data_IF_772979615419
#
_entry.id   IF_772979615419
#
_cell.length_a   1.000
_cell.length_b   1.000
_cell.length_c   1.000
_cell.angle_alpha   90.00
_cell.angle_beta   90.00
_cell.angle_gamma   90.00
#
_symmetry.space_group_name_H-M   'P 1'
#
loop_
_entity.id
_entity.type
_entity.pdbx_description
1 polymer ?
#
# COMPACT_ATOMS: atom_id res chain seq x y z
N UNK A 1 13.50 18.00 19.73
CA UNK A 1 13.48 16.59 19.66
C UNK A 1 13.63 16.48 18.15
N UNK A 2 14.45 15.24 17.88
CA UNK A 2 14.55 14.55 16.71
C UNK A 2 13.49 14.32 15.72
N UNK A 3 12.32 14.29 14.63
CA UNK A 3 11.38 13.31 13.93
C UNK A 3 12.12 12.14 13.58
N UNK A 4 11.05 11.34 14.03
CA UNK A 4 11.21 9.78 13.55
C UNK A 4 11.36 9.57 12.48
N UNK A 5 11.69 8.48 11.66
CA UNK A 5 11.89 8.61 10.09
C UNK A 5 10.60 7.58 9.46
N UNK A 6 10.04 7.56 8.43
CA UNK A 6 8.74 6.79 8.14
C UNK A 6 9.12 6.13 6.13
N UNK A 7 9.33 4.73 6.36
CA UNK A 7 8.95 4.44 4.64
C UNK A 7 7.45 4.04 4.38
N UNK A 8 7.20 4.75 3.20
CA UNK A 8 5.69 4.36 2.78
C UNK A 8 6.02 3.81 1.65
N UNK A 9 5.43 2.56 1.84
CA UNK A 9 5.12 1.26 0.55
C UNK A 9 3.86 0.60 1.12
N UNK A 10 3.07 -0.08 0.09
CA UNK A 10 2.33 -1.49 0.28
C UNK A 10 2.85 -2.37 0.45
N UNK A 11 2.87 -3.54 0.85
CA UNK A 11 3.11 -4.46 0.95
C UNK A 11 2.23 -5.61 1.03
N UNK A 12 2.09 -6.90 0.81
CA UNK A 12 0.93 -7.88 0.47
C UNK A 12 0.74 -8.59 1.42
N UNK A 13 -0.55 -7.82 1.40
CA UNK A 13 -0.99 -8.56 2.54
C UNK A 13 -0.73 -8.19 4.20
N UNK A 14 0.02 -6.68 3.97
CA UNK A 14 0.66 -6.10 5.61
C UNK A 14 -0.42 -5.37 6.11
N UNK A 15 -1.57 -4.67 5.50
CA UNK A 15 -3.02 -4.52 6.31
C UNK A 15 -2.24 -2.80 6.96
N UNK A 16 -1.54 -2.30 6.32
CA UNK A 16 -0.64 -0.87 6.01
C UNK A 16 0.04 -0.55 5.41
N UNK A 17 0.94 0.61 5.62
CA UNK A 17 1.52 0.99 4.42
C UNK A 17 2.96 1.84 5.14
N UNK A 18 2.48 1.86 6.26
CA UNK A 18 3.87 2.55 7.30
C UNK A 18 4.78 1.79 7.84
N UNK A 19 6.20 2.12 7.51
CA UNK A 19 7.33 1.07 7.95
C UNK A 19 8.23 1.73 8.92
N UNK A 20 8.79 1.66 9.89
CA UNK A 20 10.18 2.27 10.27
C UNK A 20 11.12 2.64 9.11
N UNK A 21 11.70 3.76 9.23
CA UNK A 21 12.51 4.17 8.55
C UNK A 21 13.88 4.20 8.80
N UNK A 22 14.50 4.27 9.92
CA UNK A 22 15.26 3.46 11.07
C UNK A 22 15.10 3.01 12.50
N UNK A 23 16.49 2.85 13.08
CA UNK A 23 17.07 1.94 13.93
C UNK A 23 16.02 2.78 14.97
N UNK A 24 15.91 4.44 15.25
CA UNK A 24 15.51 4.71 16.21
C UNK A 24 14.08 4.62 16.35
N UNK A 25 13.41 4.62 15.41
CA UNK A 25 11.91 4.59 15.22
C UNK A 25 11.64 3.40 15.36
N UNK A 26 11.96 2.27 14.54
CA UNK A 26 11.99 0.96 14.68
C UNK A 26 12.32 0.30 16.39
N UNK A 27 12.99 1.00 17.09
CA UNK A 27 13.26 0.54 18.31
C UNK A 27 11.96 0.94 19.41
N UNK A 28 11.53 1.91 18.79
CA UNK A 28 10.40 2.53 19.83
C UNK A 28 9.47 2.41 19.72
N UNK A 29 9.03 2.05 17.98
CA UNK A 29 7.43 1.69 17.57
C UNK A 29 7.43 0.56 17.15
N UNK A 30 8.22 -0.87 16.86
CA UNK A 30 8.42 -2.21 16.55
C UNK A 30 8.88 -2.58 15.22
N UNK A 31 8.31 -3.55 15.00
CA UNK A 31 8.47 -3.87 13.70
C UNK A 31 6.97 -4.34 12.88
N UNK A 32 7.20 -4.29 11.40
CA UNK A 32 5.93 -4.26 10.62
C UNK A 32 5.13 -3.05 9.74
N UNK A 33 4.37 -2.89 9.91
CA UNK A 33 3.54 -1.76 9.40
C UNK A 33 2.79 -1.19 10.76
N UNK A 34 3.20 0.02 10.77
CA UNK A 34 2.69 1.36 11.94
C UNK A 34 1.24 1.63 12.42
N UNK A 35 0.77 1.43 11.34
CA UNK A 35 -0.58 2.06 10.87
C UNK A 35 -1.46 0.23 11.00
N UNK A 36 -1.23 -0.52 10.80
CA UNK A 36 -1.58 -1.88 10.49
C UNK A 36 -2.16 -1.98 12.32
N UNK A 37 -3.85 -2.32 11.67
CA UNK A 37 -4.65 -3.40 13.09
C UNK A 37 -4.42 -4.54 12.75
N UNK A 38 -4.12 -5.75 14.03
CA UNK A 38 -4.23 -7.17 13.72
C UNK A 38 -5.51 -7.65 14.55
N UNK A 39 -5.65 -8.64 13.63
CA UNK A 39 -7.08 -9.20 13.77
C UNK A 39 -6.11 -10.53 14.31
N UNK A 40 -7.56 -11.31 15.77
CA UNK A 40 -7.28 -12.81 15.86
C UNK A 40 -8.42 -13.71 14.90
N UNK A 41 -7.96 -14.50 15.19
CA UNK A 41 -9.06 -15.42 14.29
C UNK A 41 -10.47 -15.61 14.43
N UNK A 42 -10.69 -14.93 15.58
CA UNK A 42 -12.12 -14.04 15.81
C UNK A 42 -12.95 -12.86 15.17
N UNK A 43 -11.55 -12.12 14.29
CA UNK A 43 -11.72 -11.46 13.84
C UNK A 43 -11.95 -9.96 15.29
N UNK A 44 -11.87 -10.35 16.32
CA UNK A 44 -11.65 -9.01 17.03
C UNK A 44 -10.05 -8.62 17.09
N UNK A 45 -9.83 -7.20 17.24
CA UNK A 45 -8.32 -6.74 17.15
C UNK A 45 -7.82 -7.27 18.58
N UNK A 46 -7.10 -7.45 17.99
CA UNK A 46 -5.66 -7.87 18.86
C UNK A 46 -4.18 -7.34 19.04
N UNK A 47 -4.22 -6.47 18.17
CA UNK A 47 -2.92 -5.63 18.51
C UNK A 47 -3.29 -4.17 17.53
N UNK A 48 -3.88 -2.54 18.15
CA UNK A 48 -4.34 -2.01 17.64
C UNK A 48 -3.31 -1.11 16.99
N UNK A 49 -3.29 -0.08 15.52
CA UNK A 49 -1.93 0.19 14.94
C UNK A 49 -1.34 1.14 16.26
N UNK A 50 0.29 1.08 15.85
CA UNK A 50 1.11 1.64 16.65
C UNK A 50 1.17 3.51 16.38
N UNK A 51 0.44 3.67 15.38
CA UNK A 51 0.40 5.02 14.04
C UNK A 51 -1.31 5.55 14.37
N UNK A 52 -1.65 6.22 15.24
CA UNK A 52 -3.27 6.38 14.88
C UNK A 52 -3.26 7.33 13.76
N UNK A 53 -4.05 6.52 12.97
CA UNK A 53 -4.35 7.70 11.65
C UNK A 53 -5.98 8.16 11.32
N UNK A 54 -6.32 9.68 10.82
CA UNK A 54 -7.34 9.84 10.65
C UNK A 54 -8.48 9.05 9.88
N UNK A 55 -9.73 8.69 10.38
CA UNK A 55 -10.63 7.92 9.77
C UNK A 55 -10.46 8.08 8.26
N UNK A 56 -10.13 9.04 7.57
CA UNK A 56 -10.39 9.02 6.03
C UNK A 56 -9.00 8.65 5.57
N UNK A 57 -8.32 9.03 6.22
CA UNK A 57 -6.80 8.25 5.81
C UNK A 57 -7.19 6.75 6.29
N UNK A 58 -6.87 6.39 6.89
CA UNK A 58 -7.22 4.91 7.00
C UNK A 58 -7.98 4.16 5.98
N UNK A 59 -9.49 4.76 5.71
CA UNK A 59 -10.82 4.24 4.70
C UNK A 59 -9.39 4.25 3.15
N UNK A 60 -8.43 5.59 3.14
CA UNK A 60 -8.10 5.34 1.86
C UNK A 60 -6.93 3.91 1.66
N UNK A 61 -6.25 4.06 3.03
CA UNK A 61 -5.26 3.12 2.68
C UNK A 61 -5.63 1.35 2.85
N UNK A 62 -7.14 1.36 3.44
CA UNK A 62 -7.67 0.06 3.26
C UNK A 62 -8.19 -0.56 1.86
N UNK A 63 -8.90 0.96 0.95
CA UNK A 63 -9.18 0.80 -0.56
C UNK A 63 -8.25 0.58 -1.32
N UNK A 64 -6.98 1.10 -1.16
CA UNK A 64 -5.78 1.04 -1.79
C UNK A 64 -5.26 -0.09 -1.81
N UNK A 65 -4.96 -0.56 -0.56
CA UNK A 65 -4.80 -2.34 -0.30
C UNK A 65 -5.04 -3.27 -0.84
N UNK A 66 -6.72 -2.92 -0.58
CA UNK A 66 -7.23 -4.14 -1.83
C UNK A 66 -7.45 -3.89 -3.14
N UNK A 67 -7.04 -2.99 -3.79
CA UNK A 67 -7.04 -2.51 -5.18
C UNK A 67 -5.33 -3.48 -5.13
N UNK A 68 -4.18 -3.03 -4.50
CA UNK A 68 -3.09 -3.40 -4.77
C UNK A 68 -3.02 -4.61 -4.61
N UNK A 69 -3.63 -5.24 -3.92
CA UNK A 69 -3.72 -7.01 -4.02
C UNK A 69 -3.86 -7.64 -5.03
N UNK A 70 -4.70 -7.01 -6.55
CA UNK A 70 -5.08 -7.41 -7.63
C UNK A 70 -4.19 -6.84 -8.50
N UNK A 71 -2.61 -5.99 -8.53
CA UNK A 71 -1.58 -5.81 -8.97
C UNK A 71 -1.08 -7.43 -8.85
N UNK A 72 -0.85 -7.80 -8.31
CA UNK A 72 -0.69 -9.38 -8.48
C UNK A 72 -1.81 -9.78 -9.66
N UNK A 73 -1.66 -10.74 -10.45
CA UNK A 73 -2.46 -11.50 -11.24
C UNK A 73 -3.38 -12.75 -10.88
N UNK A 74 -4.58 -12.17 -10.55
CA UNK A 74 -5.26 -13.28 -9.60
C UNK A 74 -5.20 -14.45 -9.78
N UNK A 75 -5.22 -14.69 -11.12
CA UNK A 75 -5.60 -16.36 -11.75
C UNK A 75 -4.15 -17.07 -12.12
N UNK A 76 -2.73 -16.32 -11.63
CA UNK A 76 -1.57 -17.03 -12.01
C UNK A 76 -0.76 -15.87 -11.26
N UNK A 77 -0.58 -15.63 -10.12
CA UNK A 77 0.45 -14.35 -9.51
C UNK A 77 1.56 -14.21 -9.89
N UNK A 78 2.37 -15.54 -10.47
CA UNK A 78 3.85 -15.05 -11.80
C UNK A 78 3.64 -14.68 -12.79
N UNK A 79 2.31 -14.54 -13.20
CA UNK A 79 2.17 -14.02 -14.58
C UNK A 79 1.94 -12.37 -14.58
N UNK A 80 2.05 -11.38 -15.74
CA UNK A 80 2.23 -10.14 -15.45
C UNK A 80 0.98 -9.89 -15.10
N UNK A 81 1.01 -8.33 -14.10
CA UNK A 81 -0.66 -7.89 -13.73
C UNK A 81 -1.25 -7.59 -14.80
N UNK A 82 -2.58 -8.38 -14.79
CA UNK A 82 -3.69 -7.26 -15.57
C UNK A 82 -3.64 -5.93 -15.68
N UNK A 83 -3.35 -5.22 -14.81
CA UNK A 83 -4.03 -3.80 -14.81
C UNK A 83 -3.82 -3.05 -15.72
N UNK A 84 -4.57 -2.55 -16.40
CA UNK A 84 -4.61 -1.31 -17.95
C UNK A 84 -4.00 0.07 -17.43
N UNK A 85 -3.14 0.67 -18.59
CA UNK A 85 -2.82 2.19 -18.29
C UNK A 85 -3.74 2.79 -17.48
N UNK A 86 -4.40 3.13 -17.91
CA UNK A 86 -5.48 3.87 -16.76
C UNK A 86 -5.83 3.39 -15.40
N UNK A 87 -5.83 1.81 -15.17
CA UNK A 87 -5.83 1.35 -14.10
C UNK A 87 -4.64 1.74 -12.92
N UNK A 88 -3.52 1.79 -13.56
CA UNK A 88 -2.16 1.94 -13.32
C UNK A 88 -2.03 3.51 -12.49
N UNK A 89 -2.65 4.35 -13.65
CA UNK A 89 -2.59 5.83 -13.21
C UNK A 89 -3.71 6.32 -12.16
N UNK A 90 -4.63 6.13 -12.13
CA UNK A 90 -6.33 5.83 -11.30
C UNK A 90 -5.38 5.73 -9.84
N UNK A 91 -4.45 4.29 -9.39
CA UNK A 91 -3.83 4.08 -8.91
C UNK A 91 -3.26 5.07 -8.17
N UNK A 92 -2.17 4.84 -8.54
CA UNK A 92 -1.19 6.02 -8.79
C UNK A 92 -1.34 7.51 -8.12
N UNK A 93 -2.56 8.23 -8.96
CA UNK A 93 -2.75 9.31 -8.18
C UNK A 93 -3.40 8.98 -6.72
N UNK A 94 -4.29 8.40 -6.71
CA UNK A 94 -4.56 7.59 -5.20
C UNK A 94 -3.48 7.70 -4.06
N UNK A 95 -2.79 6.95 -4.64
CA UNK A 95 -1.32 7.01 -3.89
C UNK A 95 -0.68 7.88 -3.46
N UNK A 96 -0.66 8.88 -4.34
CA UNK A 96 -0.28 10.13 -4.43
C UNK A 96 -0.83 11.50 -3.22
N UNK A 97 -1.81 10.76 -3.61
CA UNK A 97 -3.12 11.48 -2.45
C UNK A 97 -3.31 11.67 -1.34
N UNK A 98 -2.81 9.77 -0.75
CA UNK A 98 -2.71 9.57 0.16
C UNK A 98 -1.32 9.91 0.75
N UNK A 99 -0.24 9.66 0.10
CA UNK A 99 1.07 10.44 0.84
C UNK A 99 1.15 11.66 0.76
N UNK A 100 0.27 12.87 0.17
CA UNK A 100 0.37 13.98 0.98
C UNK A 100 -0.53 14.30 2.36
N UNK A 101 -1.87 13.38 1.82
CA UNK A 101 -2.83 13.31 3.55
C UNK A 101 -1.44 12.97 4.73
N UNK A 102 -0.95 11.64 4.02
CA UNK A 102 0.04 11.06 5.78
C UNK A 102 0.76 12.28 5.84
N UNK A 103 1.54 12.87 4.88
CA UNK A 103 2.34 14.24 5.39
C UNK A 103 1.91 15.22 6.06
N UNK A 104 0.84 15.49 5.57
CA UNK A 104 0.10 16.55 6.50
C UNK A 104 -0.54 16.47 7.66
N UNK A 105 -0.75 15.17 8.28
CA UNK A 105 -1.09 14.29 9.04
C UNK A 105 0.11 13.89 10.38
N UNK A 106 1.33 13.49 9.85
CA UNK A 106 2.03 12.90 10.86
C UNK A 106 3.62 13.78 10.33
N UNK A 107 3.45 14.97 9.65
CA UNK A 107 4.75 15.88 9.08
C UNK A 107 5.49 16.62 10.22
N UNK A 108 4.53 16.74 11.40
CA UNK A 108 5.07 17.34 12.67
C UNK A 108 5.96 16.29 13.48
N UNK A 109 5.98 14.65 13.34
CA UNK A 109 6.64 14.23 14.01
C UNK A 109 7.38 13.26 13.58
N UNK A 110 7.10 13.00 11.91
CA UNK A 110 8.09 12.10 11.30
C UNK A 110 8.37 12.91 9.82
N UNK A 111 9.41 12.46 9.33
CA UNK A 111 9.90 12.61 8.33
C UNK A 111 9.77 11.16 7.36
N UNK A 112 9.11 11.74 6.26
CA UNK A 112 8.36 10.36 5.44
C UNK A 112 9.19 9.87 3.93
N UNK A 113 10.07 8.85 3.82
CA UNK A 113 10.27 8.57 2.10
C UNK A 113 9.14 7.79 1.50
N UNK A 114 9.29 8.05 0.56
CA UNK A 114 8.33 7.35 -0.64
C UNK A 114 8.85 6.94 -1.36
N UNK A 115 8.69 5.24 -0.74
CA UNK A 115 9.28 3.92 -1.36
C UNK A 115 8.16 3.33 -2.12
N UNK A 116 7.16 4.12 -2.58
CA UNK A 116 5.57 3.17 -3.22
C UNK A 116 6.15 3.29 -4.78
N UNK A 117 6.62 2.15 -5.17
CA UNK A 117 6.74 2.52 -7.09
C UNK A 117 5.33 2.60 -7.28
N UNK A 118 5.67 3.81 -8.20
CA UNK A 118 3.85 4.32 -9.51
C UNK A 118 4.35 3.05 -10.00
N UNK A 119 2.90 2.18 -10.71
CA UNK A 119 2.94 1.42 -11.69
C UNK A 119 2.90 1.76 -13.15
N UNK A 120 2.83 0.77 -13.97
CA UNK A 120 2.71 1.09 -15.44
C UNK A 120 2.22 -0.41 -15.93
N UNK A 121 1.14 0.17 -17.33
CA UNK A 121 0.76 -1.15 -17.62
C UNK A 121 2.09 -2.32 -18.50
N UNK A 122 2.12 -3.17 -17.97
CA UNK A 122 2.85 -3.83 -18.52
C UNK A 122 2.84 -4.11 -20.42
N UNK A 123 3.89 -3.92 -20.84
CA UNK A 123 3.93 -4.05 -22.07
C UNK A 123 3.61 -5.14 -22.90
N UNK A 124 3.75 -6.13 -22.49
CA UNK A 124 3.19 -7.13 -23.16
C UNK A 124 2.02 -7.63 -22.91
N UNK A 125 1.14 -7.23 -21.96
CA UNK A 125 -0.49 -7.46 -21.80
C UNK A 125 -1.49 -7.72 -22.82
N UNK A 126 -1.49 -6.91 -23.64
CA UNK A 126 -2.25 -7.45 -25.40
C UNK A 126 -1.93 -8.22 -25.50
N UNK A 127 -0.53 -9.39 -25.42
CA UNK A 127 -0.02 -10.29 -25.98
C UNK A 127 0.01 -11.31 -25.31
N UNK A 128 -0.47 -11.28 -23.36
CA UNK A 128 -0.54 -12.09 -22.92
C UNK A 128 -2.12 -12.09 -22.74
N UNK A 129 -2.75 -11.17 -23.13
CA UNK A 129 -4.03 -11.11 -23.03
C UNK A 129 -4.92 -11.97 -24.37
N UNK A 130 -4.24 -11.85 -25.48
CA UNK A 130 -4.64 -12.49 -26.74
C UNK A 130 -3.99 -14.10 -26.64
N UNK A 131 -3.11 -14.61 -26.10
CA UNK A 131 -2.98 -15.63 -25.60
C UNK A 131 -3.91 -16.50 -24.58
N UNK A 132 -4.33 -15.91 -23.75
CA UNK A 132 -5.13 -16.19 -22.21
C UNK A 132 -6.62 -15.69 -22.54
N UNK A 133 -7.59 -15.94 -23.54
CA UNK A 133 -8.64 -15.26 -23.31
C UNK A 133 -9.57 -15.39 -22.58
N UNK A 134 -9.50 -16.50 -21.34
CA UNK A 134 -10.45 -15.93 -20.31
C UNK A 134 -9.69 -15.32 -19.22
N UNK A 135 -8.63 -14.53 -19.12
CA UNK A 135 -8.40 -13.57 -18.41
C UNK A 135 -8.73 -12.34 -19.10
N UNK A 136 -9.00 -11.04 -18.56
CA UNK A 136 -9.48 -10.05 -18.65
C UNK A 136 -9.05 -9.05 -18.09
N UNK A 137 -8.60 -7.45 -18.92
CA UNK A 137 -7.57 -6.66 -18.56
C UNK A 137 -8.46 -5.75 -17.32
N UNK A 138 -8.23 -5.26 -16.29
CA UNK A 138 -8.00 -4.95 -15.00
C UNK A 138 -8.22 -3.17 -15.57
N UNK A 139 -9.67 -2.28 -15.11
CA UNK A 139 -9.60 -0.86 -15.76
C UNK A 139 -9.82 -0.25 -14.28
#
# INVERSE_FOLDING_TARGET
MTKGSLRFFFDYGARGCLWAGDEATRSKLGVGPLDATVYDLQGHIAVPPRISLFRKVHSLISRLEQEYASYLNPFYPPGPSLWTQAKCERFNDNVDQLLVSLRGELGAEFVMADEQKRHTEVPTLGEFLAANPNQKPMR
#
